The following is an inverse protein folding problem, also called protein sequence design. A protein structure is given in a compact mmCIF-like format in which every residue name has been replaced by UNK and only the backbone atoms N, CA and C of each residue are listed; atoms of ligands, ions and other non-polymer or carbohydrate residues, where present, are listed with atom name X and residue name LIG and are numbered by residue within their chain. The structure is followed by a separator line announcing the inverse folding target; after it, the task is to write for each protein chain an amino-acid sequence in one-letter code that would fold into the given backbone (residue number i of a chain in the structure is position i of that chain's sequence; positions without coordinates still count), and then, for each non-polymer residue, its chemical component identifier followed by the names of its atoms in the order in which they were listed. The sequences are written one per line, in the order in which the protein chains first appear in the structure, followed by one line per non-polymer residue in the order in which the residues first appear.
data_IF_055270710939
#
_entry.id   IF_055270710939
#
_cell.length_a   1.000
_cell.length_b   1.000
_cell.length_c   1.000
_cell.angle_alpha   90.00
_cell.angle_beta   90.00
_cell.angle_gamma   90.00
#
_symmetry.space_group_name_H-M   'P 1'
#
loop_
_entity.id
_entity.type
_entity.pdbx_description
1 polymer ?
#
# COMPACT_ATOMS: atom_id res chain seq x y z
N UNK A 1 12.65 16.53 5.74
CA UNK A 1 11.82 15.64 5.88
C UNK A 1 10.56 15.70 5.78
N UNK A 2 9.21 14.95 4.88
CA UNK A 2 8.33 15.07 4.40
C UNK A 2 7.58 14.55 5.79
N UNK A 3 6.37 14.86 6.59
CA UNK A 3 5.91 14.36 6.97
C UNK A 3 4.71 13.36 6.59
N UNK A 4 4.62 11.97 7.72
CA UNK A 4 3.85 10.84 7.12
C UNK A 4 2.42 11.20 6.02
N UNK A 5 1.55 12.48 7.02
CA UNK A 5 0.41 12.88 6.61
C UNK A 5 0.21 13.25 5.08
N UNK A 6 1.56 14.20 5.03
CA UNK A 6 1.81 14.88 3.45
C UNK A 6 2.16 14.27 2.63
N UNK A 7 2.85 13.27 2.86
CA UNK A 7 3.53 12.22 2.10
C UNK A 7 2.00 11.19 1.78
N UNK A 8 1.56 10.82 2.32
CA UNK A 8 0.20 9.58 2.58
C UNK A 8 -1.10 10.64 1.83
N UNK A 9 -1.09 12.01 1.74
CA UNK A 9 -2.09 12.29 1.13
C UNK A 9 -1.58 13.22 -0.61
N UNK A 10 -0.56 13.45 -0.73
CA UNK A 10 0.14 13.45 -1.96
C UNK A 10 -0.20 12.00 -2.76
N UNK A 11 0.19 10.70 -2.26
CA UNK A 11 0.66 9.62 -3.15
C UNK A 11 -1.22 9.32 -2.95
N UNK A 12 -1.67 9.68 -2.05
CA UNK A 12 -3.44 9.22 -2.32
C UNK A 12 -4.47 10.10 -3.27
N UNK A 13 -4.03 11.29 -3.34
CA UNK A 13 -4.53 12.72 -4.29
C UNK A 13 -3.92 11.77 -5.99
N UNK A 14 -2.61 11.68 -6.08
CA UNK A 14 -2.25 11.09 -7.24
C UNK A 14 -2.33 9.83 -7.86
N UNK A 15 -2.64 8.66 -7.03
CA UNK A 15 -3.38 7.43 -6.65
C UNK A 15 -4.81 7.88 -7.64
N UNK A 16 -5.49 8.10 -6.33
CA UNK A 16 -6.98 9.05 -7.10
C UNK A 16 -7.39 9.50 -8.44
N UNK A 17 -5.92 10.19 -8.62
CA UNK A 17 -6.23 11.28 -10.75
C UNK A 17 -6.04 9.75 -11.39
N UNK A 18 -5.49 8.91 -10.81
CA UNK A 18 -4.71 7.87 -12.15
C UNK A 18 -3.40 8.28 -12.47
N UNK A 19 -2.48 9.48 -11.66
CA UNK A 19 -1.40 9.90 -12.01
C UNK A 19 -0.17 9.31 -11.98
N UNK A 20 -0.38 7.93 -10.98
CA UNK A 20 0.54 6.97 -10.50
C UNK A 20 0.07 5.61 -10.47
N UNK A 21 0.61 4.82 -11.23
CA UNK A 21 0.46 3.22 -11.48
C UNK A 21 1.29 2.10 -10.08
N UNK A 22 -0.28 1.43 -9.33
CA UNK A 22 0.45 0.78 -8.65
C UNK A 22 0.97 -0.55 -9.23
N UNK A 23 1.43 -1.77 -8.70
CA UNK A 23 1.82 -2.60 -9.77
C UNK A 23 1.55 -3.78 -8.62
N UNK A 24 0.69 -4.40 -8.90
CA UNK A 24 0.32 -5.77 -7.37
C UNK A 24 1.77 -6.77 -7.73
N UNK A 25 2.26 -7.28 -6.83
CA UNK A 25 3.49 -8.16 -6.46
C UNK A 25 3.13 -9.56 -6.00
N UNK A 26 3.80 -10.60 -6.38
CA UNK A 26 3.57 -11.79 -5.08
C UNK A 26 3.48 -11.60 -3.96
N UNK A 27 2.92 -12.56 -3.39
CA UNK A 27 3.11 -12.12 -1.80
C UNK A 27 3.65 -12.44 -0.67
N UNK A 28 5.03 -13.14 -1.57
CA UNK A 28 6.29 -13.53 -1.36
C UNK A 28 7.38 -12.48 -1.47
N UNK A 29 6.55 -11.57 -2.40
CA UNK A 29 7.66 -10.32 -2.29
C UNK A 29 7.94 -9.60 -1.20
N UNK A 30 9.56 -8.69 -0.88
CA UNK A 30 9.93 -8.18 -0.25
C UNK A 30 9.72 -8.15 1.29
N UNK A 31 9.82 -10.00 1.24
CA UNK A 31 9.59 -10.21 1.96
C UNK A 31 10.59 -9.91 3.45
N UNK A 32 11.70 -9.69 3.28
CA UNK A 32 12.55 -9.00 3.92
C UNK A 32 12.55 -8.00 5.14
N UNK A 33 11.51 -7.34 4.20
CA UNK A 33 11.24 -5.84 4.79
C UNK A 33 9.54 -6.43 5.32
N UNK A 34 8.99 -6.99 5.22
CA UNK A 34 7.71 -7.19 5.76
C UNK A 34 7.76 -8.29 7.64
N UNK A 35 7.28 -7.49 8.74
CA UNK A 35 7.28 -8.57 9.29
C UNK A 35 5.80 -9.56 9.30
N UNK A 36 6.47 -10.51 9.91
CA UNK A 36 4.98 -11.68 9.55
C UNK A 36 4.55 -11.73 8.46
N UNK A 37 5.61 -12.12 7.44
CA UNK A 37 5.62 -11.80 5.84
C UNK A 37 4.46 -13.52 5.67
N UNK A 38 4.00 -14.52 6.09
CA UNK A 38 3.26 -15.36 6.39
C UNK A 38 1.96 -15.06 6.28
N UNK A 39 1.73 -13.35 6.69
CA UNK A 39 0.20 -13.22 7.19
C UNK A 39 -0.23 -12.18 5.76
N UNK A 40 0.40 -11.95 4.62
CA UNK A 40 0.53 -11.53 3.05
C UNK A 40 -0.46 -11.54 2.40
N UNK A 41 -1.56 -11.02 2.12
CA UNK A 41 -2.69 -11.55 1.40
C UNK A 41 -2.16 -10.80 -0.07
N UNK A 42 -2.12 -9.40 0.18
CA UNK A 42 -1.87 -8.89 -1.06
C UNK A 42 -0.74 -7.74 -0.93
N UNK A 43 0.43 -7.25 -2.21
CA UNK A 43 0.73 -6.56 -2.32
C UNK A 43 0.95 -5.10 -3.56
N UNK A 44 1.09 -4.72 -3.29
CA UNK A 44 1.31 -3.32 -3.92
C UNK A 44 2.75 -2.85 -3.97
N UNK A 45 3.27 -2.24 -4.81
CA UNK A 45 4.12 -1.29 -5.50
C UNK A 45 4.48 -0.32 -5.94
N UNK A 46 4.85 0.86 -5.75
CA UNK A 46 4.84 2.40 -6.37
C UNK A 46 6.10 2.61 -6.69
N UNK A 47 6.65 2.85 -7.62
CA UNK A 47 7.69 3.68 -7.95
C UNK A 47 7.89 5.22 -7.98
N UNK A 48 8.17 6.17 -6.36
CA UNK A 48 7.84 7.22 -6.16
C UNK A 48 9.00 8.18 -6.76
N UNK A 49 8.65 8.97 -7.53
CA UNK A 49 9.87 10.31 -7.40
C UNK A 49 9.10 11.66 -7.04
N UNK A 50 9.68 12.15 -6.50
CA UNK A 50 9.53 13.44 -5.69
C UNK A 50 10.56 14.30 -5.47
N UNK A 51 10.62 15.62 -5.47
CA UNK A 51 12.23 16.74 -5.51
C UNK A 51 13.58 15.96 -5.05
N UNK A 52 13.86 15.20 -6.39
CA UNK A 52 14.97 14.53 -6.68
C UNK A 52 14.95 13.45 -6.18
N UNK A 53 13.64 13.20 -4.87
CA UNK A 53 14.24 11.68 -4.34
C UNK A 53 13.42 10.79 -5.17
N UNK A 54 14.20 9.39 -5.17
CA UNK A 54 13.44 8.18 -5.38
C UNK A 54 13.16 6.86 -4.43
N UNK A 55 12.16 6.54 -4.34
CA UNK A 55 11.52 6.03 -3.12
C UNK A 55 10.45 4.50 -3.85
N UNK A 56 10.29 3.70 -3.23
CA UNK A 56 9.84 2.42 -3.83
C UNK A 56 8.82 2.76 -2.36
N UNK A 57 7.40 2.62 -2.57
CA UNK A 57 6.21 2.47 -1.53
C UNK A 57 5.56 1.35 -1.99
N UNK A 58 5.61 0.57 -0.64
CA UNK A 58 5.07 -0.95 -0.40
C UNK A 58 3.59 -0.64 0.13
N UNK A 59 2.62 -1.16 -0.42
CA UNK A 59 1.39 -0.81 0.22
C UNK A 59 1.25 -2.98 0.72
N UNK A 60 0.71 -2.82 1.89
CA UNK A 60 0.74 -4.41 2.60
C UNK A 60 -0.82 -4.66 3.35
N UNK A 61 -1.34 -5.70 2.30
CA UNK A 61 -2.60 -6.11 3.24
C UNK A 61 -1.79 -7.14 4.16
N UNK A 62 -2.10 -7.11 5.46
CA UNK A 62 -2.52 -8.64 6.07
C UNK A 62 -3.55 -9.20 6.61
N UNK A 63 -3.40 -10.14 7.16
CA UNK A 63 -4.95 -10.79 7.51
C UNK A 63 -3.81 -11.33 8.87
N UNK A 64 -5.15 -11.09 9.88
CA UNK A 64 -5.35 -11.55 11.08
C UNK A 64 -6.21 -12.42 11.80
N UNK A 65 -5.97 -13.66 12.47
CA UNK A 65 -7.08 -13.84 12.86
C UNK A 65 -7.42 -12.74 14.43
N UNK A 66 -8.64 -12.33 14.53
CA UNK A 66 -9.16 -11.86 15.94
C UNK A 66 -10.02 -12.34 16.37
N UNK A 67 -9.84 -13.28 18.14
CA UNK A 67 -10.69 -13.70 19.07
C UNK A 67 -11.05 -12.83 19.93
N UNK A 68 -12.55 -12.08 19.38
CA UNK A 68 -13.05 -10.80 20.15
C UNK A 68 -13.96 -12.26 21.71
N UNK A 69 -14.20 -12.71 21.08
CA UNK A 69 -14.79 -14.17 22.65
C UNK A 69 -14.30 -15.38 22.20
N UNK A 70 -13.97 -16.23 23.52
CA UNK A 70 -13.82 -17.68 23.64
C UNK A 70 -14.26 -18.55 22.84
N UNK A 71 -15.56 -18.06 22.68
CA UNK A 71 -16.97 -19.47 22.89
C UNK A 71 -17.47 -19.06 20.89
N UNK A 72 -16.64 -17.90 19.98
CA UNK A 72 -16.88 -17.45 18.98
C UNK A 72 -15.57 -18.02 18.20
N UNK A 73 -15.78 -18.47 16.96
CA UNK A 73 -15.17 -18.57 16.01
C UNK A 73 -14.21 -17.22 15.65
N UNK A 74 -12.88 -16.94 15.57
CA UNK A 74 -11.98 -16.26 15.02
C UNK A 74 -12.89 -15.37 14.05
N UNK A 75 -12.92 -14.01 14.19
CA UNK A 75 -13.21 -12.79 12.88
C UNK A 75 -11.80 -12.61 12.39
N UNK A 76 -12.02 -12.73 11.01
CA UNK A 76 -11.05 -12.56 10.12
C UNK A 76 -10.77 -10.89 10.37
N UNK A 77 -9.49 -10.52 10.27
CA UNK A 77 -9.79 -8.67 9.80
C UNK A 77 -8.52 -8.66 8.96
N UNK A 78 -8.34 -7.47 8.48
CA UNK A 78 -7.06 -7.08 7.50
C UNK A 78 -6.84 -5.78 8.09
N UNK A 79 -4.99 -5.61 7.84
CA UNK A 79 -4.90 -4.73 8.32
C UNK A 79 -3.75 -4.04 6.74
N UNK A 80 -3.39 -2.85 7.35
CA UNK A 80 -2.64 -2.49 5.95
C UNK A 80 -1.57 -1.91 6.55
N UNK A 81 -0.34 -1.72 5.86
CA UNK A 81 0.98 -1.23 6.16
C UNK A 81 1.34 -0.57 4.89
N UNK A 82 2.06 0.68 4.98
CA UNK A 82 2.93 1.42 3.81
C UNK A 82 4.32 1.81 4.19
N UNK A 83 4.64 0.86 3.51
CA UNK A 83 6.51 0.44 3.52
C UNK A 83 6.75 1.75 2.42
N UNK A 84 8.08 2.31 3.38
CA UNK A 84 8.82 3.20 2.55
C UNK A 84 10.25 2.62 2.16
N UNK A 85 10.72 2.63 1.01
CA UNK A 85 12.25 1.74 0.81
C UNK A 85 13.14 3.30 0.13
N UNK A 86 14.08 3.16 0.37
CA UNK A 86 15.00 3.87 -0.33
C UNK A 86 16.27 3.50 -0.51
N UNK A 87 16.91 3.14 -1.73
CA UNK A 87 17.97 2.90 -2.34
C UNK A 87 18.41 1.40 -1.61
N UNK A 88 17.01 0.44 -1.55
CA UNK A 88 16.90 -0.99 -1.16
C UNK A 88 16.77 -1.56 0.27
N UNK A 89 17.21 -0.17 1.41
CA UNK A 89 16.71 -0.20 2.47
C UNK A 89 15.35 0.44 2.94
N UNK A 90 14.44 -0.58 3.92
CA UNK A 90 13.21 0.35 4.67
C UNK A 90 13.58 1.43 5.38
N UNK A 91 13.54 2.13 5.08
CA UNK A 91 13.39 3.91 5.79
C UNK A 91 12.30 3.97 6.87
N UNK A 92 11.15 3.58 6.03
CA UNK A 92 9.87 3.99 7.18
C UNK A 92 9.17 3.13 6.98
N UNK A 93 8.01 2.64 8.32
CA UNK A 93 6.72 2.22 8.25
C UNK A 93 5.33 2.82 8.56
N UNK A 94 4.53 3.14 7.81
CA UNK A 94 3.21 4.28 8.08
C UNK A 94 2.20 2.96 8.43
N UNK A 95 1.85 2.33 9.43
CA UNK A 95 0.79 1.53 10.07
C UNK A 95 0.03 2.44 11.13
N UNK A 96 -1.22 2.06 11.75
CA UNK A 96 -1.92 2.45 12.18
C UNK A 96 -1.76 3.54 13.31
N UNK A 97 -0.72 3.42 13.62
CA UNK A 97 -0.22 4.73 14.24
C UNK A 97 0.57 5.48 13.92
N UNK A 98 0.60 5.82 12.88
CA UNK A 98 1.11 6.78 11.73
C UNK A 98 0.57 7.21 10.78
N UNK A 99 -0.43 6.45 10.59
CA UNK A 99 -1.63 6.94 9.62
C UNK A 99 -2.87 6.18 10.16
N UNK A 100 -3.87 6.62 10.55
CA UNK A 100 -5.37 6.02 11.05
C UNK A 100 -5.70 4.90 9.96
N UNK A 101 -6.42 4.10 10.74
CA UNK A 101 -6.93 2.37 10.07
C UNK A 101 -7.80 3.42 8.82
N UNK A 102 -8.59 3.81 8.72
CA UNK A 102 -9.64 4.73 7.86
C UNK A 102 -8.41 5.58 6.35
N UNK A 103 -7.51 6.04 6.42
CA UNK A 103 -6.81 6.53 5.53
C UNK A 103 -5.74 5.46 5.09
N UNK A 104 -5.40 4.16 5.94
CA UNK A 104 -4.65 3.62 5.22
C UNK A 104 -5.97 2.48 4.28
N UNK A 105 -7.07 2.28 4.80
CA UNK A 105 -8.44 1.28 4.08
C UNK A 105 -8.36 2.12 2.64
N UNK A 106 -8.27 3.81 2.87
CA UNK A 106 -8.57 4.60 1.51
C UNK A 106 -7.91 4.39 0.63
N UNK A 107 -6.23 4.54 1.33
CA UNK A 107 -5.41 3.79 0.23
C UNK A 107 -5.18 2.74 -0.70
N UNK A 108 -5.75 1.95 -0.13
CA UNK A 108 -5.53 0.75 -0.43
C UNK A 108 -7.27 0.18 -1.66
N UNK A 109 -8.12 1.16 -1.43
CA UNK A 109 -9.35 1.25 -2.03
C UNK A 109 -8.97 1.76 -2.87
N UNK A 110 -8.57 2.89 -3.31
CA UNK A 110 -7.76 3.82 -4.26
C UNK A 110 -7.01 2.92 -5.33
N UNK A 111 -6.04 2.01 -5.00
CA UNK A 111 -5.25 1.82 -5.51
C UNK A 111 -6.02 0.28 -6.38
N UNK A 112 -7.01 -0.28 -5.19
CA UNK A 112 -7.47 -1.49 -5.78
C UNK A 112 -8.21 -1.18 -7.32
N UNK A 113 -9.17 -0.23 -7.42
CA UNK A 113 -10.11 0.28 -7.96
C UNK A 113 -9.34 1.14 -9.44
N UNK A 114 -8.78 1.51 -8.87
CA UNK A 114 -7.90 2.74 -10.02
C UNK A 114 -6.80 1.24 -10.91
N UNK A 115 -6.14 0.21 -10.07
CA UNK A 115 -5.50 -0.41 -11.00
C UNK A 115 -6.40 -1.43 -11.74
N UNK A 116 -7.66 -0.92 -11.90
CA UNK A 116 -8.63 -1.75 -12.93
C UNK A 116 -9.46 -0.53 -13.81
N UNK A 117 -9.26 0.28 -13.81
CA UNK A 117 -10.04 1.60 -13.99
C UNK A 117 -8.74 2.28 -15.38
N UNK A 118 -7.73 2.31 -14.91
CA UNK A 118 -6.76 3.70 -15.50
C UNK A 118 -6.01 2.18 -16.54
N UNK A 119 -7.20 1.70 -17.39
CA UNK A 119 -6.28 1.07 -18.33
C UNK A 119 -6.08 1.85 -19.35
N UNK A 120 -4.97 2.34 -20.15
CA UNK A 120 -4.77 3.44 -21.23
C UNK A 120 -5.79 4.02 -22.34
N UNK A 121 -5.80 5.11 -22.79
CA UNK A 121 -6.35 5.41 -23.91
C UNK A 121 -5.75 4.83 -25.04
N UNK A 122 -6.90 4.23 -25.93
CA UNK A 122 -6.85 3.68 -27.03
C UNK A 122 -6.34 4.36 -27.39
N UNK A 123 -4.96 4.43 -28.51
CA UNK A 123 -3.92 4.89 -29.56
C UNK A 123 -5.13 4.76 -30.44
N UNK A 124 -5.48 5.15 -31.11
CA UNK A 124 -6.27 4.62 -32.79
C UNK A 124 -5.29 5.19 -33.53
N UNK A 125 -4.53 4.06 -34.36
CA UNK A 125 -3.63 4.18 -35.40
C UNK A 125 -4.60 5.56 -36.44
N UNK A 126 -3.74 6.20 -36.84
CA UNK A 126 -4.36 7.51 -37.80
C UNK A 126 -4.30 6.07 -38.99
#
# INVERSE_FOLDING_TARGET
MTSAAHLYEDVLARTENCEVKWRRLAKSANAEFIFHPEQVCEQYELQWQRDGLSRTLLLIEKRYEEIEHPLLPPSEIKKYELLIVENGELVRKLDEWALNWSQLCQLAWAVRHNSSTCSAPISTPA
#
